data_IF_925681484364
#
_entry.id   IF_925681484364
#
_cell.length_a   1.000
_cell.length_b   1.000
_cell.length_c   1.000
_cell.angle_alpha   90.00
_cell.angle_beta   90.00
_cell.angle_gamma   90.00
#
_symmetry.space_group_name_H-M   'P 1'
#
loop_
_entity.id
_entity.type
_entity.pdbx_description
1 polymer ?
#
# COMPACT_ATOMS: atom_id res chain seq x y z
N UNK A 1 -13.80 15.67 -7.34
CA UNK A 1 -12.98 15.86 -6.53
C UNK A 1 -11.76 15.16 -7.01
N UNK A 2 -10.80 15.22 -6.62
CA UNK A 2 -9.29 14.16 -6.60
C UNK A 2 -9.22 13.04 -5.58
N UNK A 3 -8.24 11.73 -6.01
CA UNK A 3 -7.92 11.61 -4.69
C UNK A 3 -6.37 11.01 -4.78
N UNK A 4 -5.32 10.44 -4.06
CA UNK A 4 -4.05 9.67 -4.23
C UNK A 4 -4.74 8.50 -4.80
N UNK A 5 -4.11 7.89 -6.29
CA UNK A 5 -4.12 6.76 -6.68
C UNK A 5 -2.48 6.25 -6.47
N UNK A 6 -2.02 4.73 -5.72
CA UNK A 6 -0.99 4.14 -6.15
C UNK A 6 -0.58 3.82 -7.11
N UNK A 7 0.09 4.02 -8.17
CA UNK A 7 1.16 3.57 -8.82
C UNK A 7 2.27 2.62 -8.82
N UNK A 8 1.89 1.43 -9.56
CA UNK A 8 2.64 0.07 -9.19
C UNK A 8 3.72 -0.38 -10.07
N UNK A 9 4.80 -1.00 -9.80
CA UNK A 9 5.75 -1.42 -11.41
C UNK A 9 4.81 -3.20 -11.62
N UNK A 10 5.44 -3.65 -12.60
CA UNK A 10 5.01 -4.90 -13.05
C UNK A 10 4.82 -6.12 -11.57
N UNK A 11 5.36 -6.07 -10.62
CA UNK A 11 5.25 -6.54 -9.93
C UNK A 11 4.25 -6.55 -8.50
N UNK A 12 3.70 -5.39 -8.88
CA UNK A 12 2.42 -4.86 -7.93
C UNK A 12 3.20 -3.87 -6.57
N UNK A 13 4.38 -3.97 -6.66
CA UNK A 13 5.27 -2.66 -6.09
C UNK A 13 5.06 -1.37 -5.97
N UNK A 14 4.46 -0.91 -5.13
CA UNK A 14 4.52 0.39 -4.67
C UNK A 14 5.30 1.18 -5.13
N UNK A 15 5.07 2.55 -6.12
CA UNK A 15 6.05 3.29 -6.76
C UNK A 15 5.79 4.93 -6.21
N UNK A 16 4.60 5.09 -6.20
CA UNK A 16 4.26 6.81 -6.16
C UNK A 16 2.72 6.89 -6.15
N UNK A 17 2.30 7.89 -5.54
CA UNK A 17 1.07 8.29 -5.87
C UNK A 17 0.96 9.44 -6.60
N UNK A 18 -0.59 9.06 -7.78
CA UNK A 18 -0.89 9.83 -8.76
C UNK A 18 -2.35 10.15 -8.28
N UNK A 19 -2.36 11.38 -8.70
CA UNK A 19 -4.21 12.25 -8.70
C UNK A 19 -4.86 12.35 -10.01
N UNK A 20 -5.88 11.48 -9.16
CA UNK A 20 -6.79 11.16 -10.19
C UNK A 20 -7.95 11.63 -9.68
N UNK A 21 -9.25 11.09 -10.73
CA UNK A 21 -10.67 11.41 -9.97
C UNK A 21 -11.22 10.61 -9.45
N UNK A 22 -11.45 11.15 -7.94
CA UNK A 22 -12.07 10.35 -7.06
C UNK A 22 -13.37 8.82 -7.88
N UNK A 23 -13.88 9.69 -9.12
CA UNK A 23 -14.69 8.14 -9.35
C UNK A 23 -13.48 7.15 -9.78
N UNK A 24 -12.08 7.69 -9.59
CA UNK A 24 -11.50 6.28 -10.38
C UNK A 24 -11.18 4.86 -9.80
N UNK A 25 -12.07 4.06 -10.01
CA UNK A 25 -12.05 2.71 -9.16
C UNK A 25 -11.26 1.43 -9.98
N UNK A 26 -10.72 0.29 -9.53
CA UNK A 26 -10.21 -0.54 -9.97
C UNK A 26 -8.90 -0.59 -9.98
N UNK A 27 -7.98 -1.44 -11.44
CA UNK A 27 -6.88 -1.73 -11.76
C UNK A 27 -6.41 -1.34 -13.08
N UNK A 28 -6.18 -0.26 -13.51
CA UNK A 28 -5.41 0.50 -15.02
C UNK A 28 -3.99 -0.27 -15.50
N UNK A 29 -3.75 -0.88 -16.23
CA UNK A 29 -2.03 -0.88 -17.05
C UNK A 29 -1.91 0.83 -17.29
N UNK A 30 -0.59 0.83 -16.95
CA UNK A 30 -0.14 1.75 -17.60
C UNK A 30 1.02 1.78 -19.08
N UNK A 31 1.10 2.01 -19.72
CA UNK A 31 1.88 1.86 -21.29
C UNK A 31 2.88 2.19 -21.29
N UNK A 32 4.17 1.88 -21.82
CA UNK A 32 4.92 2.62 -21.94
C UNK A 32 4.71 3.54 -23.37
N UNK A 33 4.99 5.25 -24.10
CA UNK A 33 4.84 5.99 -24.70
C UNK A 33 6.01 5.46 -25.55
N UNK A 34 5.48 5.64 -26.81
CA UNK A 34 6.34 5.85 -28.19
C UNK A 34 7.60 7.07 -27.87
N UNK A 35 8.78 6.59 -28.02
CA UNK A 35 9.39 7.80 -28.43
C UNK A 35 8.97 8.63 -29.52
N UNK A 36 8.81 10.31 -29.24
CA UNK A 36 8.16 10.88 -30.60
C UNK A 36 9.84 10.54 -31.70
N UNK A 37 8.75 10.25 -32.45
CA UNK A 37 9.71 9.74 -34.29
C UNK A 37 9.81 11.42 -34.86
N UNK A 38 11.47 11.76 -34.47
CA UNK A 38 11.46 12.74 -35.46
C UNK A 38 11.11 13.03 -37.06
N UNK A 39 10.34 14.16 -36.51
CA UNK A 39 9.29 14.09 -37.90
C UNK A 39 10.14 14.74 -38.82
N UNK A 40 10.43 13.84 -39.98
CA UNK A 40 11.13 14.10 -41.10
C UNK A 40 10.84 15.25 -41.36
N UNK A 41 12.24 16.22 -41.43
CA UNK A 41 12.14 17.33 -42.07
C UNK A 41 11.71 17.94 -43.51
N UNK A 42 10.37 18.46 -43.40
CA UNK A 42 9.52 18.69 -44.65
C UNK A 42 10.15 19.44 -45.35
N UNK A 43 10.32 19.10 -46.63
CA UNK A 43 10.85 20.41 -47.56
C UNK A 43 9.49 21.70 -47.58
N UNK A 44 10.22 22.61 -47.56
CA UNK A 44 9.07 24.27 -47.59
C UNK A 44 8.71 23.85 -49.26
N UNK A 45 7.52 24.08 -49.35
CA UNK A 45 6.97 24.26 -50.85
C UNK A 45 6.23 22.93 -51.33
N UNK A 46 4.82 22.45 -50.76
CA UNK A 46 4.14 21.41 -51.92
C UNK A 46 3.20 22.03 -50.78
N UNK A 47 1.73 22.25 -51.58
CA UNK A 47 0.48 22.82 -51.40
C UNK A 47 0.18 21.77 -50.72
N UNK A 48 -0.37 20.93 -49.62
CA UNK A 48 -0.88 20.06 -49.10
C UNK A 48 -2.46 20.17 -48.89
N UNK A 49 -3.12 19.24 -49.82
CA UNK A 49 -4.11 19.26 -49.75
C UNK A 49 -5.17 18.54 -48.10
N UNK A 50 -5.66 18.78 -47.73
CA UNK A 50 -6.23 18.64 -46.20
C UNK A 50 -7.02 17.84 -46.64
N UNK A 51 -6.42 16.29 -46.76
CA UNK A 51 -7.07 14.84 -46.68
C UNK A 51 -6.97 14.86 -44.73
N UNK A 52 -7.85 14.61 -44.42
CA UNK A 52 -8.38 13.61 -43.21
C UNK A 52 -7.27 12.83 -42.62
N UNK A 53 -5.98 13.96 -42.07
CA UNK A 53 -5.02 12.27 -41.14
C UNK A 53 -6.00 11.60 -40.16
N UNK A 54 -6.40 10.85 -40.18
CA UNK A 54 -6.75 9.49 -40.17
C UNK A 54 -5.67 7.88 -40.01
N UNK A 55 -4.63 8.40 -39.38
CA UNK A 55 -3.58 7.75 -39.30
C UNK A 55 -4.16 6.59 -38.67
N UNK A 56 -4.49 5.28 -40.05
CA UNK A 56 -4.73 3.87 -39.93
C UNK A 56 -3.63 3.15 -39.78
N UNK A 57 -2.31 3.52 -38.75
CA UNK A 57 -1.67 2.93 -38.31
C UNK A 57 -2.19 1.67 -37.47
N UNK A 58 -1.99 0.26 -37.44
CA UNK A 58 -2.20 -0.30 -36.39
C UNK A 58 -1.40 -0.07 -34.99
N UNK A 59 -2.37 0.54 -33.67
CA UNK A 59 -1.63 0.35 -32.35
C UNK A 59 -1.07 -0.44 -32.20
N UNK A 60 0.77 -0.74 -32.34
CA UNK A 60 1.37 -1.80 -32.24
C UNK A 60 1.35 -2.19 -30.36
N UNK A 61 0.99 -3.11 -30.02
CA UNK A 61 0.42 -3.71 -28.61
C UNK A 61 1.98 -2.88 -27.98
N UNK A 62 1.40 -1.74 -27.29
CA UNK A 62 2.49 -1.08 -26.31
C UNK A 62 2.37 -1.83 -24.78
N UNK A 63 3.63 -2.10 -24.51
CA UNK A 63 4.24 -2.43 -23.16
C UNK A 63 3.83 -1.94 -22.44
N UNK A 64 3.41 -2.95 -21.34
CA UNK A 64 2.64 -2.21 -20.36
C UNK A 64 4.35 -2.69 -18.93
N UNK A 65 4.24 -0.87 -18.77
CA UNK A 65 5.27 -0.61 -17.82
C UNK A 65 4.83 -0.79 -15.98
N UNK A 66 3.47 -1.02 -15.96
CA UNK A 66 2.76 -0.79 -14.38
C UNK A 66 1.56 -0.78 -14.46
N UNK A 67 0.71 -0.33 -12.78
CA UNK A 67 -0.30 -0.46 -12.75
C UNK A 67 -0.90 0.79 -12.28
N UNK A 68 -2.26 1.85 -12.43
CA UNK A 68 -2.50 2.27 -11.40
C UNK A 68 -3.66 2.09 -10.50
N UNK A 69 -3.68 1.94 -9.60
CA UNK A 69 -4.46 0.91 -8.36
C UNK A 69 -5.51 2.16 -7.62
N UNK A 70 -6.64 2.04 -7.70
CA UNK A 70 -7.55 2.79 -7.42
C UNK A 70 -8.17 2.75 -6.02
N UNK A 71 -7.76 1.15 -5.55
CA UNK A 71 -7.98 0.72 -4.43
C UNK A 71 -7.17 1.26 -2.86
N UNK A 72 -8.09 1.49 -2.25
CA UNK A 72 -7.21 2.28 -0.90
C UNK A 72 -6.10 1.45 -0.32
N UNK A 73 -4.90 2.42 -0.03
CA UNK A 73 -3.46 1.41 0.29
C UNK A 73 -3.66 1.38 1.59
N UNK A 74 -3.80 -0.03 2.70
CA UNK A 74 -4.08 0.27 4.12
C UNK A 74 -2.82 0.52 4.56
N UNK A 75 -2.82 1.54 5.96
CA UNK A 75 -1.74 2.14 6.91
C UNK A 75 -1.24 0.54 7.44
N UNK A 76 -0.20 0.73 7.84
CA UNK A 76 0.97 -0.04 8.55
C UNK A 76 1.28 -1.08 7.45
N UNK A 77 1.62 -0.91 6.41
CA UNK A 77 2.60 -1.95 5.84
C UNK A 77 4.13 -1.28 5.48
N UNK A 78 5.13 -1.34 5.73
CA UNK A 78 6.83 -0.94 5.28
C UNK A 78 6.98 -0.56 3.69
N UNK A 79 6.28 -2.10 2.92
CA UNK A 79 7.10 -2.08 1.62
C UNK A 79 5.14 -2.61 0.86
N UNK A 80 4.74 -1.28 0.79
CA UNK A 80 3.42 -1.92 -0.12
C UNK A 80 3.39 -2.79 -1.23
N UNK A 81 2.82 -3.77 -0.96
CA UNK A 81 2.53 -4.94 -2.76
C UNK A 81 1.50 -4.95 -3.10
N UNK A 82 0.80 -4.70 -4.32
CA UNK A 82 -0.16 -5.04 -4.45
C UNK A 82 -0.29 -6.55 -5.22
N UNK A 83 -1.10 -7.56 -4.53
CA UNK A 83 -1.69 -8.63 -5.33
C UNK A 83 -2.05 -8.89 -6.59
N UNK A 84 -0.83 -8.72 -7.64
CA UNK A 84 -2.21 -8.80 -9.04
C UNK A 84 -2.73 -10.01 -9.40
N UNK A 85 -2.34 -10.97 -8.86
CA UNK A 85 -2.39 -12.24 -9.12
C UNK A 85 -4.16 -12.46 -8.50
N UNK A 86 -4.27 -12.32 -6.89
CA UNK A 86 -5.20 -12.45 -6.31
C UNK A 86 -6.20 -11.57 -7.24
N UNK A 87 -5.73 -10.16 -7.70
CA UNK A 87 -7.08 -9.38 -8.45
C UNK A 87 -7.29 -10.08 -9.04
N UNK A 88 -6.59 -10.50 -10.33
CA UNK A 88 -6.79 -11.21 -11.71
C UNK A 88 -7.94 -12.41 -11.79
N UNK A 89 -7.83 -13.18 -10.27
CA UNK A 89 -8.73 -13.95 -10.03
C UNK A 89 -9.88 -13.77 -9.97
N UNK A 90 -10.08 -12.60 -8.79
CA UNK A 90 -11.17 -11.79 -8.41
C UNK A 90 -11.87 -11.35 -9.97
N UNK A 91 -11.08 -10.84 -10.72
CA UNK A 91 -11.59 -10.15 -12.09
C UNK A 91 -12.52 -12.00 -12.68
N UNK A 92 -11.61 -12.66 -12.99
CA UNK A 92 -12.12 -13.92 -13.63
C UNK A 92 -13.66 -14.54 -13.15
N UNK A 93 -13.41 -14.50 -11.46
CA UNK A 93 -14.73 -14.73 -10.82
C UNK A 93 -15.73 -13.91 -11.02
N UNK A 94 -15.68 -12.51 -11.51
CA UNK A 94 -16.89 -11.47 -11.69
C UNK A 94 -17.21 -11.70 -12.82
N UNK A 95 -16.37 -11.86 -13.87
CA UNK A 95 -16.79 -11.80 -15.27
C UNK A 95 -17.46 -13.78 -15.83
N UNK A 96 -17.16 -14.29 -14.57
CA UNK A 96 -18.02 -15.89 -14.90
C UNK A 96 -19.09 -15.65 -14.11
N UNK A 97 -19.51 -15.02 -13.31
CA UNK A 97 -20.90 -14.26 -12.17
C UNK A 97 -21.60 -13.99 -12.89
N UNK A 98 -20.84 -12.98 -13.68
CA UNK A 98 -21.51 -12.37 -15.12
C UNK A 98 -22.57 -12.80 -16.41
N UNK A 99 -21.70 -13.82 -16.32
CA UNK A 99 -21.79 -14.85 -17.58
C UNK A 99 -23.02 -15.61 -16.75
N UNK A 100 -22.93 -16.30 -16.10
CA UNK A 100 -23.87 -17.09 -15.17
C UNK A 100 -25.14 -16.06 -15.06
N UNK A 101 -25.33 -15.07 -14.78
CA UNK A 101 -26.30 -14.36 -14.53
C UNK A 101 -27.01 -13.77 -15.77
N UNK A 102 -26.23 -13.91 -16.97
CA UNK A 102 -26.56 -13.40 -18.68
C UNK A 102 -27.33 -14.97 -18.51
N UNK A 103 -27.02 -15.79 -18.76
CA UNK A 103 -27.34 -17.09 -19.52
C UNK A 103 -28.94 -17.32 -18.16
N UNK A 104 -29.01 -17.46 -17.10
CA UNK A 104 -30.16 -17.42 -16.55
C UNK A 104 -30.95 -16.42 -16.53
N UNK A 105 -30.25 -14.63 -17.21
CA UNK A 105 -31.78 -14.04 -17.31
C UNK A 105 -32.07 -14.48 -18.86
N UNK A 106 -30.83 -15.02 -19.25
CA UNK A 106 -32.21 -15.54 -20.97
C UNK A 106 -32.64 -16.33 -21.14
N UNK A 107 -32.45 -17.49 -20.14
CA UNK A 107 -33.73 -18.79 -19.40
C UNK A 107 -34.54 -17.86 -18.41
N UNK A 108 -34.58 -17.13 -18.02
CA UNK A 108 -35.74 -16.44 -17.56
C UNK A 108 -37.08 -15.80 -18.62
N UNK A 109 -36.28 -14.91 -19.74
CA UNK A 109 -36.96 -14.71 -20.77
C UNK A 109 -37.59 -15.37 -21.12
N UNK A 110 -37.03 -16.48 -21.96
CA UNK A 110 -37.25 -17.32 -22.63
C UNK A 110 -38.80 -18.06 -21.61
N UNK A 111 -38.85 -18.40 -21.37
CA UNK A 111 -39.83 -19.52 -20.33
C UNK A 111 -41.30 -18.22 -20.33
N UNK A 112 -40.17 -16.57 -19.80
CA UNK A 112 -41.43 -15.77 -19.76
C UNK A 112 -42.51 -15.43 -21.31
N UNK A 113 -41.49 -15.75 -22.22
CA UNK A 113 -42.02 -15.41 -23.81
C UNK A 113 -42.99 -16.64 -24.40
N UNK A 114 -42.82 -17.62 -23.61
CA UNK A 114 -43.27 -18.94 -24.00
C UNK A 114 -44.73 -19.36 -22.58
N UNK A 115 -44.74 -18.28 -21.94
CA UNK A 115 -45.99 -17.91 -20.81
C UNK A 115 -46.08 -19.12 -19.62
N UNK A 116 -44.75 -19.69 -19.58
CA UNK A 116 -44.51 -19.95 -18.09
C UNK A 116 -45.14 -19.22 -17.12
N UNK A 117 -45.89 -19.67 -15.82
CA UNK A 117 -45.47 -19.19 -15.00
C UNK A 117 -44.10 -19.51 -14.08
N UNK A 118 -43.36 -18.00 -13.74
CA UNK A 118 -42.27 -18.03 -13.55
C UNK A 118 -42.17 -17.41 -11.99
N UNK A 119 -40.94 -17.47 -11.39
CA UNK A 119 -40.57 -17.40 -10.11
C UNK A 119 -40.06 -15.79 -10.77
N UNK A 120 -38.91 -15.75 -9.37
CA UNK A 120 -38.65 -13.41 -9.24
C UNK A 120 -37.75 -13.91 -10.51
N UNK A 121 -37.23 -12.55 -10.95
CA UNK A 121 -36.76 -12.57 -11.43
C UNK A 121 -34.83 -12.45 -11.34
N UNK A 122 -33.93 -13.19 -12.36
CA UNK A 122 -32.83 -13.57 -11.38
C UNK A 122 -32.14 -12.36 -11.05
N UNK A 123 -31.10 -12.17 -9.76
CA UNK A 123 -30.57 -10.89 -9.54
C UNK A 123 -28.89 -11.19 -9.64
N UNK A 124 -28.37 -10.59 -10.01
CA UNK A 124 -26.87 -10.17 -10.19
C UNK A 124 -26.05 -10.22 -9.04
N UNK A 125 -25.88 -10.99 -8.28
CA UNK A 125 -24.77 -11.26 -7.52
C UNK A 125 -23.28 -11.16 -7.77
N UNK A 126 -22.53 -10.23 -7.13
CA UNK A 126 -21.22 -9.86 -7.82
C UNK A 126 -20.05 -11.04 -6.67
N UNK A 127 -19.34 -11.48 -6.92
CA UNK A 127 -18.24 -12.05 -6.01
C UNK A 127 -17.64 -11.10 -4.91
N UNK A 128 -17.49 -11.48 -4.07
CA UNK A 128 -16.85 -10.32 -2.93
C UNK A 128 -15.69 -9.67 -3.29
N UNK A 129 -14.89 -8.89 -3.02
CA UNK A 129 -13.50 -8.62 -3.34
C UNK A 129 -12.60 -8.91 -2.74
N UNK A 130 -11.54 -9.23 -2.50
CA UNK A 130 -10.38 -9.83 -1.44
C UNK A 130 -10.00 -8.90 -0.76
N UNK A 131 -10.33 -8.61 0.62
CA UNK A 131 -10.01 -8.24 1.72
C UNK A 131 -8.20 -7.54 1.65
N UNK A 132 -7.46 -8.30 1.47
CA UNK A 132 -5.85 -8.28 1.55
C UNK A 132 -5.31 -8.28 -0.11
N UNK A 133 -5.42 -7.19 -0.89
CA UNK A 133 -5.15 -6.82 -1.71
C UNK A 133 -3.79 -6.09 -2.00
N UNK A 134 -3.67 -5.59 -0.82
CA UNK A 134 -2.28 -4.84 -0.31
C UNK A 134 -1.49 -6.17 0.74
N UNK A 135 -0.45 -6.32 0.47
CA UNK A 135 0.73 -7.59 1.22
C UNK A 135 1.62 -6.78 1.34
N UNK A 136 2.52 -7.41 1.77
CA UNK A 136 3.30 -6.58 2.69
C UNK A 136 4.69 -7.26 1.77
N UNK A 137 5.45 -6.15 0.94
CA UNK A 137 6.42 -6.77 -0.21
C UNK A 137 7.99 -7.17 0.61
N UNK A 138 8.28 -7.07 1.77
CA UNK A 138 9.39 -7.65 2.35
C UNK A 138 9.08 -8.83 3.24
N UNK A 139 10.09 -9.37 3.29
CA UNK A 139 10.02 -10.84 4.30
C UNK A 139 9.85 -10.62 5.71
N UNK A 140 9.54 -11.15 6.73
CA UNK A 140 9.12 -10.86 8.24
C UNK A 140 10.55 -10.37 8.78
N UNK A 141 11.54 -10.95 8.21
CA UNK A 141 12.99 -10.96 8.96
C UNK A 141 13.54 -9.62 8.56
N UNK A 142 13.28 -8.95 7.47
CA UNK A 142 13.34 -7.61 6.91
C UNK A 142 13.01 -6.98 7.75
N UNK A 143 11.42 -7.25 7.99
CA UNK A 143 10.51 -6.21 8.95
C UNK A 143 11.26 -6.46 10.30
N UNK A 144 11.84 -7.22 10.74
CA UNK A 144 12.21 -7.48 11.78
C UNK A 144 13.66 -7.17 12.12
N UNK A 145 14.15 -6.75 11.40
CA UNK A 145 15.30 -5.68 11.05
C UNK A 145 15.37 -4.54 11.06
N UNK A 146 14.02 -3.93 10.01
CA UNK A 146 13.80 -2.40 10.19
C UNK A 146 13.05 -2.17 11.73
N UNK A 147 12.45 -2.99 12.48
CA UNK A 147 11.50 -3.02 14.01
C UNK A 147 12.45 -3.20 14.96
N UNK A 148 13.85 -3.96 14.48
CA UNK A 148 14.84 -3.86 15.61
C UNK A 148 15.12 -2.40 16.88
N UNK A 149 14.54 -2.74 17.79
CA UNK A 149 15.14 -1.25 18.71
C UNK A 149 15.72 -0.94 18.72
N UNK A 150 16.17 0.10 18.02
CA UNK A 150 18.10 0.37 17.99
C UNK A 150 18.41 0.27 19.17
N UNK A 151 19.47 -0.34 19.41
CA UNK A 151 20.42 -0.71 20.71
C UNK A 151 20.62 1.02 20.94
N UNK A 152 20.38 0.79 22.40
CA UNK A 152 20.65 2.11 23.01
C UNK A 152 21.93 2.15 22.68
N UNK A 153 21.98 4.05 22.58
CA UNK A 153 23.34 4.52 21.86
C UNK A 153 24.08 4.57 23.24
N UNK A 154 25.35 4.08 22.70
CA UNK A 154 26.59 3.60 24.03
C UNK A 154 26.11 5.21 25.04
N UNK A 155 25.72 5.80 24.52
CA UNK A 155 25.40 7.72 25.32
C UNK A 155 24.36 7.25 26.25
N UNK A 156 23.12 6.82 25.63
CA UNK A 156 22.11 6.79 26.67
C UNK A 156 22.40 5.26 27.79
N UNK A 157 23.38 4.49 27.57
CA UNK A 157 23.69 2.98 28.04
C UNK A 157 24.62 3.81 29.66
N UNK A 158 25.66 4.53 29.04
CA UNK A 158 26.42 5.86 29.85
C UNK A 158 25.70 6.46 30.42
N UNK A 159 24.71 7.03 30.07
CA UNK A 159 23.53 8.19 30.85
C UNK A 159 22.52 7.46 31.75
N UNK A 160 22.18 6.13 31.37
CA UNK A 160 21.53 4.93 32.67
C UNK A 160 22.41 4.58 33.83
N UNK A 161 23.69 4.07 33.17
CA UNK A 161 24.58 3.64 34.12
C UNK A 161 25.05 4.96 35.02
N UNK A 162 24.92 6.34 34.30
CA UNK A 162 25.89 7.30 35.70
C UNK A 162 24.92 7.64 36.66
N UNK A 163 23.86 7.67 35.86
CA UNK A 163 22.36 8.49 36.94
C UNK A 163 21.96 7.05 38.04
N UNK A 164 22.16 5.75 37.73
CA UNK A 164 22.03 4.45 38.86
C UNK A 164 23.31 4.91 39.88
N UNK A 165 24.79 4.70 39.32
CA UNK A 165 25.98 5.23 40.08
C UNK A 165 25.43 6.91 40.97
N UNK A 166 25.51 7.82 40.45
CA UNK A 166 25.26 8.91 41.79
C UNK A 166 23.72 8.11 42.51
N UNK A 167 22.92 8.04 41.88
CA UNK A 167 21.79 7.23 43.13
C UNK A 167 22.34 6.49 43.82
N UNK A 168 23.42 5.58 43.60
CA UNK A 168 23.88 4.82 44.69
C UNK A 168 24.96 5.55 45.39
N UNK A 169 25.71 6.24 45.19
CA UNK A 169 26.65 7.54 45.94
C UNK A 169 25.43 8.35 47.21
N UNK A 170 24.86 8.95 45.91
CA UNK A 170 23.88 9.37 47.33
C UNK A 170 22.83 8.95 48.76
N UNK A 171 23.04 7.29 48.15
CA UNK A 171 22.29 6.60 49.11
C UNK A 171 23.63 6.27 49.86
N UNK A 172 25.03 5.74 49.61
CA UNK A 172 25.83 6.28 50.42
C UNK A 172 26.05 6.93 51.47
N UNK A 173 26.11 8.24 50.75
CA UNK A 173 26.70 9.39 51.26
C UNK A 173 25.53 9.90 52.73
N UNK A 174 24.14 9.58 52.19
CA UNK A 174 23.13 9.77 53.23
C UNK A 174 23.14 8.79 54.37
N UNK A 175 23.66 7.44 54.41
CA UNK A 175 24.15 6.17 54.83
C UNK A 175 25.13 6.99 55.83
N UNK A 176 26.41 7.26 55.46
CA UNK A 176 27.41 8.15 55.74
C UNK A 176 27.12 9.05 56.88
N UNK A 177 26.45 10.03 56.64
CA UNK A 177 25.80 11.02 57.29
C UNK A 177 24.89 10.60 59.02
N UNK A 178 23.72 9.57 58.40
CA UNK A 178 23.17 9.24 59.70
C UNK A 178 24.07 8.34 60.83
N UNK A 179 25.38 7.51 59.97
CA UNK A 179 26.39 6.65 60.58
C UNK A 179 26.91 7.87 61.75
N UNK A 180 27.50 9.10 61.18
CA UNK A 180 27.97 10.08 62.03
C UNK A 180 27.31 10.77 62.84
N UNK A 181 25.67 10.81 62.53
CA UNK A 181 24.70 11.62 63.82
C UNK A 181 24.68 10.75 64.80
N UNK A 182 24.69 9.28 65.01
CA UNK A 182 24.40 8.29 65.57
C UNK A 182 25.89 8.41 66.23
N UNK A 183 27.12 8.18 65.52
CA UNK A 183 28.41 8.03 66.44
C UNK A 183 28.44 9.53 67.62
N UNK A 184 27.92 10.52 67.01
CA UNK A 184 27.72 12.07 67.78
C UNK A 184 26.75 11.83 68.90
N UNK A 185 25.85 11.15 68.93
CA UNK A 185 24.87 11.38 69.95
C UNK A 185 25.38 10.31 70.87
N UNK A 186 25.92 8.71 70.56
CA UNK A 186 26.68 8.12 71.25
C UNK A 186 27.55 8.56 72.48
N UNK A 187 28.86 9.39 71.77
CA UNK A 187 29.82 10.05 72.37
C UNK A 187 29.38 11.21 73.17
N UNK A 188 27.88 11.81 73.15
CA UNK A 188 27.37 12.89 74.06
C UNK A 188 26.78 12.09 75.23
N UNK A 189 26.34 10.80 74.85
CA UNK A 189 25.70 10.08 75.99
C UNK A 189 27.10 9.17 77.27
N UNK A 190 28.48 9.29 76.70
CA UNK A 190 29.42 8.70 77.28
C UNK A 190 29.99 9.27 77.97
N UNK A 191 29.99 10.92 77.86
CA UNK A 191 30.72 12.20 78.36
C UNK A 191 30.15 12.66 79.38
N UNK A 192 28.48 12.44 79.54
CA UNK A 192 28.08 12.89 80.71
C UNK A 192 28.53 12.00 82.19
#
# INVERSE_FOLDING_TARGET
MSKAVPKVDLKGLYIEDIIQDDSFTGVVPIYAQPEPEEAPALPEDEEIEDEPDVSEEPEQPREIIGYLIGIPLPAGLYHPRFDLIAWDAYQDAVLEAQSDYADSLHDWREKWAEGEEQGPEPVYAPPAQPDNLWIEGLTPEEIAELTKPGELSEIEMLKKENMLLKAQNNAITERADFIEDIIAEMAMQIYQ
#
